data_IF_513467892903
#
_entry.id   IF_513467892903
#
_cell.length_a   1.000
_cell.length_b   1.000
_cell.length_c   1.000
_cell.angle_alpha   90.00
_cell.angle_beta   90.00
_cell.angle_gamma   90.00
#
_symmetry.space_group_name_H-M   'P 1'
#
loop_
_entity.id
_entity.type
_entity.pdbx_description
1 polymer ?
#
# COMPACT_ATOMS: atom_id res chain seq x y z
N UNK A 1 -12.02 10.27 17.68
CA UNK A 1 -10.47 10.92 18.43
C UNK A 1 -9.30 9.69 18.45
N UNK A 2 -8.38 9.53 17.89
CA UNK A 2 -7.22 8.39 17.96
C UNK A 2 -6.29 8.79 19.29
N UNK A 3 -6.24 7.56 19.85
CA UNK A 3 -5.45 7.28 20.87
C UNK A 3 -3.90 7.75 21.10
N UNK A 4 -3.43 8.59 21.88
CA UNK A 4 -2.47 8.84 21.54
C UNK A 4 -1.22 7.56 21.47
N UNK A 5 -0.33 7.39 20.83
CA UNK A 5 0.87 6.17 20.67
C UNK A 5 1.35 5.91 22.03
N UNK A 6 1.78 5.23 22.15
CA UNK A 6 1.65 4.22 23.76
C UNK A 6 2.85 4.37 24.32
N UNK A 7 3.07 4.98 25.19
CA UNK A 7 4.61 5.41 25.53
C UNK A 7 5.50 4.12 25.54
N UNK A 8 6.90 4.18 25.90
CA UNK A 8 7.49 2.47 26.17
C UNK A 8 7.31 2.34 27.42
N UNK A 9 7.01 2.25 28.43
CA UNK A 9 7.02 1.49 29.54
C UNK A 9 5.42 0.42 29.60
N UNK A 10 4.46 1.59 28.63
CA UNK A 10 2.95 1.10 28.02
C UNK A 10 3.01 -0.27 27.31
N UNK A 11 4.51 0.07 25.98
CA UNK A 11 4.72 -1.18 24.96
C UNK A 11 5.39 -2.38 25.92
N UNK A 12 5.99 -1.94 27.01
CA UNK A 12 6.81 -3.09 27.71
C UNK A 12 5.79 -3.74 28.31
N UNK A 13 4.44 -3.57 28.62
CA UNK A 13 3.21 -3.76 29.52
C UNK A 13 2.60 -4.69 28.44
N UNK A 14 2.53 -4.19 27.40
CA UNK A 14 1.45 -4.39 26.01
C UNK A 14 1.85 -6.23 25.72
N UNK A 15 3.58 -6.08 25.70
CA UNK A 15 4.45 -6.90 25.19
C UNK A 15 4.19 -8.84 25.77
N UNK A 16 3.96 -8.29 27.49
CA UNK A 16 3.72 -9.15 28.22
C UNK A 16 2.06 -9.59 28.19
N UNK A 17 1.16 -9.15 27.86
CA UNK A 17 -0.16 -9.90 27.69
C UNK A 17 -0.01 -11.19 26.74
N UNK A 18 -0.58 -11.95 27.46
CA UNK A 18 -0.87 -13.30 26.59
C UNK A 18 -1.95 -12.81 25.94
N UNK A 19 -2.00 -13.49 24.48
CA UNK A 19 -2.71 -13.52 23.47
C UNK A 19 -3.43 -15.02 23.24
N UNK A 20 -4.53 -14.91 22.52
CA UNK A 20 -5.51 -16.19 22.29
C UNK A 20 -6.43 -16.40 20.92
N UNK A 21 -5.98 -17.35 20.23
CA UNK A 21 -6.67 -17.08 18.75
C UNK A 21 -7.94 -17.30 18.98
N UNK A 22 -9.29 -16.64 18.92
CA UNK A 22 -10.37 -16.79 18.46
C UNK A 22 -10.85 -16.84 17.15
N UNK A 23 -11.65 -18.08 16.74
CA UNK A 23 -12.89 -18.00 15.29
C UNK A 23 -13.51 -17.15 15.52
N UNK A 24 -12.92 -16.14 13.90
CA UNK A 24 -13.53 -15.04 13.52
C UNK A 24 -14.78 -16.00 12.40
N UNK A 25 -15.66 -15.21 12.05
CA UNK A 25 -16.86 -15.64 11.26
C UNK A 25 -16.34 -15.23 9.80
N UNK A 26 -16.52 -16.51 9.02
CA UNK A 26 -16.14 -16.31 8.00
C UNK A 26 -14.42 -16.67 7.29
N UNK A 27 -13.78 -16.92 8.54
CA UNK A 27 -12.45 -17.41 8.15
C UNK A 27 -12.21 -19.29 8.43
N UNK A 28 -10.90 -19.74 8.15
CA UNK A 28 -10.80 -21.23 8.77
C UNK A 28 -10.91 -21.38 10.10
N UNK A 29 -11.59 -22.40 10.50
CA UNK A 29 -11.34 -22.51 11.84
C UNK A 29 -9.86 -22.69 12.72
N UNK A 30 -9.54 -22.54 13.58
CA UNK A 30 -8.38 -22.46 14.39
C UNK A 30 -8.45 -23.89 14.93
N UNK A 31 -7.63 -24.62 14.73
CA UNK A 31 -7.27 -26.18 15.09
C UNK A 31 -7.53 -26.08 16.70
N UNK A 32 -7.89 -26.94 16.90
CA UNK A 32 -8.34 -27.20 18.20
C UNK A 32 -7.16 -27.35 19.22
N UNK A 33 -5.47 -27.82 18.68
CA UNK A 33 -4.53 -27.79 18.99
C UNK A 33 -3.34 -27.02 19.92
N UNK A 34 -4.29 -25.43 18.64
CA UNK A 34 -3.28 -24.36 18.54
C UNK A 34 -3.74 -23.13 19.37
N UNK A 35 -4.28 -23.32 20.64
CA UNK A 35 -3.98 -22.35 21.28
C UNK A 35 -3.20 -21.96 21.77
N UNK A 36 -2.20 -21.01 21.24
CA UNK A 36 -0.63 -20.66 21.50
C UNK A 36 -0.59 -19.68 22.60
N UNK A 37 -0.69 -20.03 23.97
CA UNK A 37 -1.03 -18.93 24.73
C UNK A 37 0.97 -18.47 25.09
N UNK A 38 1.04 -17.53 23.72
CA UNK A 38 1.91 -16.74 23.93
C UNK A 38 2.27 -15.59 24.05
N UNK A 39 3.17 -15.11 24.89
CA UNK A 39 3.27 -13.58 24.91
C UNK A 39 2.80 -12.85 23.64
N UNK A 40 2.11 -11.74 23.23
CA UNK A 40 2.40 -10.88 22.45
C UNK A 40 3.83 -10.79 21.78
N UNK A 41 4.85 -10.70 22.69
CA UNK A 41 6.61 -10.58 21.71
C UNK A 41 6.66 -11.81 21.36
N UNK A 42 5.96 -12.72 20.95
CA UNK A 42 6.50 -13.84 20.11
C UNK A 42 5.77 -13.77 18.68
N UNK A 43 4.50 -13.07 18.92
CA UNK A 43 4.06 -12.54 17.27
C UNK A 43 5.31 -11.80 16.61
N UNK A 44 6.04 -10.82 17.50
CA UNK A 44 7.03 -9.61 16.80
C UNK A 44 8.51 -10.78 16.66
N UNK A 45 8.20 -12.16 17.28
CA UNK A 45 9.98 -12.32 17.03
C UNK A 45 10.47 -12.83 15.59
N UNK A 46 11.50 -12.35 14.83
CA UNK A 46 11.94 -12.98 13.83
C UNK A 46 11.95 -14.01 13.37
N UNK A 47 11.02 -14.18 12.54
CA UNK A 47 10.90 -16.13 11.60
C UNK A 47 12.15 -15.92 10.97
N UNK A 48 12.24 -17.70 10.70
CA UNK A 48 13.40 -18.25 9.83
C UNK A 48 13.14 -17.67 8.56
N UNK A 49 14.03 -17.12 7.70
CA UNK A 49 14.31 -16.97 6.50
C UNK A 49 13.27 -18.70 5.58
N UNK A 50 11.78 -18.43 4.66
CA UNK A 50 11.48 -19.56 4.01
C UNK A 50 12.85 -19.96 3.33
N UNK A 51 13.05 -20.97 2.94
CA UNK A 51 14.08 -21.86 1.81
C UNK A 51 13.54 -21.50 0.48
N UNK A 52 14.51 -20.62 -0.11
CA UNK A 52 14.68 -20.56 -1.38
C UNK A 52 13.87 -21.52 -2.07
N UNK A 53 13.14 -21.01 -3.63
CA UNK A 53 12.90 -22.08 -4.39
C UNK A 53 13.68 -22.27 -5.49
N UNK A 54 14.21 -23.85 -6.05
CA UNK A 54 15.03 -24.24 -6.48
C UNK A 54 14.30 -24.52 -7.96
N UNK A 55 15.07 -24.26 -9.30
CA UNK A 55 14.49 -24.91 -10.15
C UNK A 55 14.48 -24.07 -11.29
N UNK A 56 13.80 -24.14 -12.66
CA UNK A 56 13.50 -23.63 -13.73
C UNK A 56 11.78 -23.33 -13.49
N UNK A 57 11.88 -21.40 -13.71
CA UNK A 57 10.26 -20.89 -13.56
C UNK A 57 9.76 -20.60 -14.82
N UNK A 58 9.24 -21.26 -15.16
CA UNK A 58 8.30 -20.66 -16.57
C UNK A 58 6.88 -20.55 -16.04
N UNK A 59 6.61 -19.16 -17.10
CA UNK A 59 5.57 -18.04 -17.01
C UNK A 59 4.90 -17.81 -17.82
N UNK A 60 3.20 -17.81 -18.39
CA UNK A 60 2.89 -17.13 -19.45
C UNK A 60 1.80 -16.06 -18.74
N UNK A 61 1.79 -15.09 -19.83
CA UNK A 61 1.18 -13.81 -19.09
C UNK A 61 0.42 -13.45 -20.71
N UNK A 62 -0.60 -13.83 -20.25
CA UNK A 62 -2.04 -13.24 -21.41
C UNK A 62 -2.51 -11.94 -21.07
N UNK A 63 -2.39 -11.03 -21.67
CA UNK A 63 -2.56 -9.37 -21.65
C UNK A 63 -4.14 -9.68 -21.65
N UNK A 64 -4.76 -8.60 -20.66
CA UNK A 64 -6.37 -8.92 -20.18
C UNK A 64 -6.20 -7.30 -19.77
N UNK A 65 -7.98 -6.78 -19.30
CA UNK A 65 -8.18 -5.84 -18.99
C UNK A 65 -7.29 -5.01 -17.93
N UNK A 66 -7.09 -3.95 -17.87
CA UNK A 66 -5.67 -3.31 -17.01
C UNK A 66 -6.34 -2.32 -16.54
N UNK A 67 -6.02 -1.52 -15.10
CA UNK A 67 -6.72 -0.58 -14.59
C UNK A 67 -4.90 0.17 -14.49
N UNK A 68 -5.37 1.62 -14.66
CA UNK A 68 -4.44 2.96 -13.67
C UNK A 68 -4.84 3.01 -12.75
N UNK A 69 -4.00 2.98 -11.31
CA UNK A 69 -4.06 3.48 -10.10
C UNK A 69 -3.33 4.14 -9.75
N UNK A 70 -3.89 4.93 -8.48
CA UNK A 70 -3.11 6.07 -7.97
C UNK A 70 -2.73 5.61 -6.48
N UNK A 71 -1.79 5.07 -5.62
CA UNK A 71 -1.42 4.82 -4.57
C UNK A 71 -1.32 6.18 -3.86
N UNK A 72 -1.20 6.15 -2.36
CA UNK A 72 -1.23 6.72 -1.42
C UNK A 72 -0.39 6.46 -0.32
N UNK A 73 0.62 6.96 0.09
CA UNK A 73 1.44 6.36 1.48
C UNK A 73 0.47 6.87 2.95
N UNK A 74 -0.09 6.06 3.01
CA UNK A 74 -0.69 6.24 4.73
C UNK A 74 0.47 6.65 5.52
N UNK A 75 0.61 7.71 6.31
CA UNK A 75 2.08 7.25 7.00
C UNK A 75 2.93 8.75 6.87
N UNK A 76 3.75 8.97 7.93
CA UNK A 76 4.94 9.86 7.42
C UNK A 76 5.55 9.90 6.04
N UNK A 77 5.26 10.35 4.73
CA UNK A 77 6.27 10.16 3.58
C UNK A 77 6.93 10.68 3.36
N UNK A 78 7.44 11.89 4.79
CA UNK A 78 8.54 13.07 4.37
C UNK A 78 9.40 11.76 5.31
N UNK A 79 9.47 11.38 6.16
CA UNK A 79 10.49 10.30 6.46
C UNK A 79 10.69 9.12 5.39
N UNK A 80 9.80 8.08 5.33
CA UNK A 80 10.31 7.69 3.68
C UNK A 80 10.94 8.46 3.13
N UNK A 81 10.98 9.57 2.49
CA UNK A 81 11.94 10.19 2.09
C UNK A 81 13.03 10.91 2.42
N UNK A 82 13.34 11.02 3.65
CA UNK A 82 14.75 11.47 4.95
C UNK A 82 14.48 12.78 4.26
N UNK A 83 12.95 13.34 4.34
CA UNK A 83 12.91 14.70 4.29
C UNK A 83 12.28 15.48 5.56
N UNK A 84 12.32 16.45 6.35
CA UNK A 84 11.44 17.10 7.47
C UNK A 84 10.42 18.25 6.75
N UNK A 85 9.18 17.93 6.99
CA UNK A 85 7.83 18.54 6.89
C UNK A 85 8.07 20.02 7.33
N UNK A 86 7.58 20.61 6.04
CA UNK A 86 7.61 22.45 6.89
C UNK A 86 6.45 22.53 7.33
N UNK A 87 6.40 23.94 8.39
CA UNK A 87 5.44 23.77 9.33
C UNK A 87 4.38 23.94 8.42
N UNK A 88 3.01 23.31 8.40
CA UNK A 88 1.61 23.09 8.28
C UNK A 88 1.85 22.48 6.27
N UNK A 89 2.82 21.61 6.20
CA UNK A 89 2.73 21.08 5.16
C UNK A 89 1.95 19.29 5.08
N UNK A 90 1.46 19.31 4.28
CA UNK A 90 0.44 18.19 3.83
C UNK A 90 0.71 17.49 2.86
N UNK A 91 1.14 17.42 2.75
CA UNK A 91 2.07 17.36 1.19
C UNK A 91 2.01 15.34 1.47
N UNK A 92 1.51 14.86 0.55
CA UNK A 92 1.00 13.25 0.65
C UNK A 92 2.16 13.03 -0.44
N UNK A 93 2.73 11.79 0.00
CA UNK A 93 3.52 10.14 -1.30
C UNK A 93 2.55 9.36 -1.61
N UNK A 94 2.59 10.00 -3.15
CA UNK A 94 1.74 8.57 -3.91
C UNK A 94 3.04 7.88 -5.31
N UNK A 95 2.11 7.54 -5.62
CA UNK A 95 2.46 6.72 -6.84
C UNK A 95 1.69 6.06 -7.82
N UNK A 96 1.84 6.25 -9.02
CA UNK A 96 0.63 6.02 -9.94
C UNK A 96 1.52 4.35 -11.11
N UNK A 97 0.72 4.12 -11.44
CA UNK A 97 1.07 2.49 -11.67
C UNK A 97 -0.42 2.27 -12.46
N UNK A 98 -0.26 0.87 -13.33
CA UNK A 98 -0.66 0.01 -13.42
C UNK A 98 -0.99 -1.41 -13.20
N UNK A 99 -1.96 -2.31 -12.91
CA UNK A 99 -2.04 -3.11 -12.62
C UNK A 99 -3.49 -4.05 -13.35
N UNK A 100 -3.72 -5.34 -13.51
CA UNK A 100 -4.78 -6.38 -13.77
C UNK A 100 -5.39 -6.32 -12.72
N UNK A 101 -4.60 -6.60 -11.49
CA UNK A 101 -5.16 -6.61 -9.88
C UNK A 101 -4.59 -5.70 -9.09
N UNK A 102 -5.51 -4.63 -8.94
CA UNK A 102 -4.89 -3.74 -7.80
C UNK A 102 -4.80 -4.11 -6.83
N UNK A 103 -5.98 -5.36 -6.09
CA UNK A 103 -6.23 -5.38 -4.44
C UNK A 103 -4.66 -6.45 -4.42
N UNK A 104 -4.28 -7.02 -5.10
CA UNK A 104 -2.96 -8.07 -5.53
C UNK A 104 -1.58 -7.05 -4.91
N UNK A 105 -1.96 -5.76 -6.32
CA UNK A 105 -0.62 -4.63 -6.28
C UNK A 105 -0.60 -4.11 -5.06
N UNK A 106 -1.68 -3.93 -3.71
CA UNK A 106 -1.69 -3.22 -2.80
C UNK A 106 -0.76 -3.77 -1.65
N UNK A 107 -0.73 -5.44 -1.52
CA UNK A 107 -0.50 -5.96 -1.03
C UNK A 107 1.29 -6.30 -1.57
N UNK A 108 1.45 -6.63 -2.84
CA UNK A 108 2.43 -6.56 -3.30
C UNK A 108 3.86 -5.09 -3.23
N UNK A 109 2.97 -4.23 -2.76
CA UNK A 109 3.76 -2.76 -2.78
C UNK A 109 4.02 -2.35 -1.26
N UNK A 110 3.02 -3.62 0.01
CA UNK A 110 3.24 -3.42 1.49
C UNK A 110 4.15 -4.65 1.64
N UNK A 111 4.76 -5.60 0.71
CA UNK A 111 5.26 -7.27 0.90
C UNK A 111 6.71 -6.72 2.10
N UNK A 112 7.58 -5.70 1.47
CA UNK A 112 8.75 -5.40 2.04
C UNK A 112 8.42 -4.39 3.47
N UNK A 113 7.13 -4.04 3.86
CA UNK A 113 6.96 -2.95 5.02
C UNK A 113 6.56 -4.38 6.11
N UNK A 114 7.58 -3.53 7.23
CA UNK A 114 6.86 -4.53 8.56
C UNK A 114 5.66 -4.44 9.15
N UNK A 115 5.06 -5.86 9.47
CA UNK A 115 3.35 -5.47 10.00
C UNK A 115 3.54 -4.43 10.83
N UNK A 116 4.71 -4.45 12.09
CA UNK A 116 4.40 -3.34 13.31
C UNK A 116 4.23 -1.78 12.55
N UNK A 117 4.74 -1.29 11.42
CA UNK A 117 4.96 0.00 10.90
C UNK A 117 3.39 0.54 10.64
N UNK A 118 4.15 1.79 11.15
CA UNK A 118 3.15 2.49 10.90
C UNK A 118 2.53 2.96 9.38
N UNK A 119 3.17 3.16 8.58
CA UNK A 119 2.97 3.53 7.38
C UNK A 119 2.78 2.53 6.27
N UNK A 120 1.98 2.70 5.43
CA UNK A 120 1.56 1.88 4.47
C UNK A 120 1.09 2.00 3.35
N UNK A 121 1.14 1.75 1.73
CA UNK A 121 0.34 1.67 1.04
C UNK A 121 -0.81 1.72 0.99
N UNK A 122 -1.76 2.54 0.40
CA UNK A 122 -3.28 2.13 -0.23
C UNK A 122 -3.30 2.80 -1.31
N UNK A 123 -4.20 2.39 -1.76
CA UNK A 123 -4.59 2.23 -3.46
C UNK A 123 -6.43 2.89 -3.57
N UNK A 124 -6.13 4.23 -3.19
CA UNK A 124 -7.83 4.42 -2.53
C UNK A 124 -8.32 5.35 -4.06
N UNK A 125 -7.45 5.47 -5.32
CA UNK A 125 -7.93 5.18 -6.49
C UNK A 125 -7.86 4.62 -7.54
N UNK A 126 -8.71 3.94 -8.25
CA UNK A 126 -8.45 3.08 -9.66
C UNK A 126 -9.54 3.12 -10.66
N UNK A 127 -8.88 3.44 -12.01
CA UNK A 127 -9.89 3.88 -13.09
C UNK A 127 -10.33 2.84 -13.38
N UNK A 128 -11.62 2.96 -14.59
CA UNK A 128 -12.21 1.97 -15.38
C UNK A 128 -11.05 0.90 -16.16
N UNK A 129 -11.18 0.19 -16.24
CA UNK A 129 -10.64 -1.26 -17.06
C UNK A 129 -10.62 -0.42 -18.33
N UNK A 130 -9.17 -0.40 -18.66
CA UNK A 130 -8.32 0.01 -19.96
C UNK A 130 -8.87 -1.44 -21.18
N UNK A 131 -8.42 -1.33 -22.02
CA UNK A 131 -8.82 -2.73 -23.17
C UNK A 131 -7.37 -3.79 -23.23
N UNK A 132 -6.17 -2.80 -22.89
CA UNK A 132 -5.39 -3.82 -22.30
C UNK A 132 -4.03 -3.01 -21.59
N UNK A 133 -2.90 -3.51 -21.37
CA UNK A 133 -2.21 -3.37 -20.20
C UNK A 133 -1.39 -1.83 -21.25
N UNK A 134 -1.09 -1.62 -22.57
CA UNK A 134 -0.70 -1.04 -23.14
C UNK A 134 -1.17 0.45 -23.35
N UNK A 135 -2.67 0.30 -23.23
CA UNK A 135 -3.85 1.60 -23.20
C UNK A 135 -3.72 1.93 -21.68
N UNK A 136 -3.60 1.47 -20.81
CA UNK A 136 -3.64 1.75 -19.46
C UNK A 136 -1.96 2.38 -19.49
N UNK A 137 -0.83 2.19 -19.66
CA UNK A 137 0.11 2.60 -19.85
C UNK A 137 0.84 3.73 -20.53
N UNK A 138 -0.49 4.46 -22.03
CA UNK A 138 -0.72 5.63 -21.82
C UNK A 138 -1.59 6.39 -20.85
N UNK A 139 -2.01 6.09 -20.51
CA UNK A 139 -2.99 6.72 -19.80
C UNK A 139 -1.98 7.62 -18.35
N UNK A 140 -1.32 6.16 -17.94
CA UNK A 140 -0.40 6.13 -16.37
C UNK A 140 0.68 6.90 -17.02
N UNK A 141 1.10 7.45 -18.42
CA UNK A 141 2.22 8.58 -18.59
C UNK A 141 1.58 9.62 -19.11
N UNK A 142 -0.21 10.18 -19.49
CA UNK A 142 -0.29 10.89 -19.56
C UNK A 142 -0.42 11.52 -18.18
N UNK A 143 -1.26 11.49 -17.25
CA UNK A 143 -1.00 11.08 -15.74
C UNK A 143 0.40 11.96 -15.16
N UNK A 144 1.75 11.04 -15.33
CA UNK A 144 3.01 11.43 -15.04
C UNK A 144 3.08 13.28 -15.81
N UNK A 145 2.73 13.11 -16.92
CA UNK A 145 3.20 14.30 -17.93
C UNK A 145 2.43 15.67 -17.62
N UNK A 146 0.83 15.47 -16.70
CA UNK A 146 0.62 16.89 -16.32
C UNK A 146 0.94 16.82 -14.76
N UNK A 147 1.15 15.70 -13.83
CA UNK A 147 1.61 15.95 -12.61
C UNK A 147 2.79 16.39 -12.33
N UNK A 148 3.61 15.92 -13.33
CA UNK A 148 5.07 17.03 -13.22
C UNK A 148 5.01 18.32 -13.41
N UNK A 149 4.02 18.71 -13.59
CA UNK A 149 3.81 20.63 -13.34
C UNK A 149 3.06 20.96 -12.47
N UNK A 150 2.45 20.00 -11.58
CA UNK A 150 1.73 20.31 -10.18
C UNK A 150 1.98 19.98 -9.75
N UNK A 151 2.41 18.77 -9.47
CA UNK A 151 3.22 17.92 -8.74
C UNK A 151 4.64 17.72 -8.37
N UNK A 152 5.27 17.72 -7.21
CA UNK A 152 6.80 17.18 -6.75
C UNK A 152 6.60 16.06 -7.35
N UNK A 153 7.70 15.61 -8.82
CA UNK A 153 8.05 14.05 -8.87
C UNK A 153 9.28 13.85 -7.47
N UNK A 154 9.14 12.79 -7.36
CA UNK A 154 10.53 11.84 -6.20
C UNK A 154 11.11 10.33 -7.27
N UNK A 155 11.14 10.72 -8.56
CA UNK A 155 11.87 9.70 -9.33
C UNK A 155 10.43 8.67 -9.65
N UNK A 156 10.82 8.13 -11.43
CA UNK A 156 10.17 7.50 -11.74
C UNK A 156 8.76 7.25 -11.91
N UNK A 157 7.75 6.49 -10.77
CA UNK A 157 6.11 6.66 -10.82
C UNK A 157 5.80 6.99 -9.25
N UNK A 158 6.64 7.46 -8.96
CA UNK A 158 6.26 8.76 -7.48
C UNK A 158 6.31 10.06 -7.43
N UNK A 159 5.58 11.36 -6.88
CA UNK A 159 4.95 12.33 -6.89
C UNK A 159 4.46 12.58 -4.92
N UNK A 160 5.12 13.46 -4.92
CA UNK A 160 4.76 14.76 -3.80
C UNK A 160 4.08 15.54 -4.01
N UNK A 161 2.93 15.70 -3.11
CA UNK A 161 1.80 17.06 -3.25
C UNK A 161 0.88 17.31 -2.36
N UNK A 162 -0.18 18.44 -2.46
CA UNK A 162 -1.12 17.95 -2.16
C UNK A 162 -2.17 17.03 -2.74
N UNK A 163 -2.96 16.13 -1.63
CA UNK A 163 -3.94 15.42 -2.33
C UNK A 163 -4.89 15.17 -2.96
N UNK A 164 -5.86 16.55 -2.97
CA UNK A 164 -6.85 17.54 -3.65
C UNK A 164 -5.99 17.80 -4.86
N UNK A 165 -4.75 17.84 -5.13
CA UNK A 165 -4.32 18.43 -6.36
C UNK A 165 -3.99 17.20 -7.36
N UNK A 166 -3.66 15.79 -6.88
CA UNK A 166 -3.21 14.66 -7.47
C UNK A 166 -4.80 14.00 -7.94
N UNK A 167 -5.74 14.37 -6.82
CA UNK A 167 -7.43 14.27 -7.56
C UNK A 167 -7.79 14.47 -8.54
N UNK A 168 -7.29 15.66 -8.44
CA UNK A 168 -7.97 16.64 -9.83
C UNK A 168 -6.89 16.65 -11.17
N UNK A 169 -5.46 15.98 -11.10
CA UNK A 169 -5.05 15.42 -12.06
C UNK A 169 -5.21 14.01 -12.45
N UNK A 170 -5.84 13.65 -11.89
CA UNK A 170 -6.44 11.82 -11.66
C UNK A 170 -7.52 11.79 -12.63
N UNK A 171 -8.23 12.47 -11.97
CA UNK A 171 -9.58 12.82 -12.62
C UNK A 171 -10.08 13.48 -14.36
N UNK A 172 -8.56 13.95 -14.79
CA UNK A 172 -8.49 14.67 -15.69
C UNK A 172 -8.00 13.44 -16.98
N UNK A 173 -7.69 12.52 -16.38
CA UNK A 173 -7.07 11.11 -17.61
C UNK A 173 -7.77 10.52 -17.78
N UNK A 174 -8.41 10.45 -19.42
CA UNK A 174 -9.38 9.68 -19.90
C UNK A 174 -9.37 8.13 -19.84
N UNK A 175 -10.57 7.76 -19.18
CA UNK A 175 -11.05 6.15 -18.53
C UNK A 175 -11.07 6.66 -16.88
N UNK A 176 -10.55 7.46 -16.58
CA UNK A 176 -11.04 7.91 -14.70
C UNK A 176 -13.08 8.21 -14.89
N UNK A 177 -13.36 7.22 -14.38
CA UNK A 177 -14.82 7.69 -14.14
C UNK A 177 -14.78 8.61 -13.62
N UNK A 178 -16.15 9.93 -14.16
CA UNK A 178 -15.31 11.36 -13.86
C UNK A 178 -17.11 10.65 -12.55
N UNK A 179 -17.76 9.95 -12.58
CA UNK A 179 -18.62 9.88 -11.79
C UNK A 179 -19.15 8.56 -12.40
N UNK A 180 -19.57 7.69 -10.51
CA UNK A 180 -20.18 6.15 -10.61
C UNK A 180 -20.42 6.07 -9.36
N UNK A 181 -21.52 6.10 -9.24
CA UNK A 181 -22.52 5.95 -8.03
C UNK A 181 -21.95 5.05 -6.96
#
# INVERSE_FOLDING_TARGET
>A
MWSPPLLPEEIEQALKIRLTEVNVFGELPVSGGSLSRAPLAQAFTPSRAFPGSFGARTSFYEDGPTRMYMARFEGDGFALLGETPRCGDKSVLLKIGVSNDPRRRVQELNSGIPPAAIGRWTIPMVSEPYENRGAAEVAEKAFKDIAAKELRSVGGEFFSGKWDAAEIVFARIPGVSRFGG
#
